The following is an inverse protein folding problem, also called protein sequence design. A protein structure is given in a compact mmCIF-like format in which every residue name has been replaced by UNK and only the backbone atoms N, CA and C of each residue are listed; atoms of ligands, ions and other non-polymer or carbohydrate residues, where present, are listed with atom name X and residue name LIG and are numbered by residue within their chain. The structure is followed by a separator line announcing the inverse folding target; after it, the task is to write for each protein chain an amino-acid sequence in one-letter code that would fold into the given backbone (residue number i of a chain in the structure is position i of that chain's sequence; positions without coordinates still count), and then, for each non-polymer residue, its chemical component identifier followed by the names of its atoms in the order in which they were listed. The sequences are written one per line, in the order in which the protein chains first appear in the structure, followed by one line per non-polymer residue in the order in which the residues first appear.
data_IF_367313351910
#
_entry.id   IF_367313351910
#
_cell.length_a   1.000
_cell.length_b   1.000
_cell.length_c   1.000
_cell.angle_alpha   90.00
_cell.angle_beta   90.00
_cell.angle_gamma   90.00
#
_symmetry.space_group_name_H-M   'P 1'
#
loop_
_entity.id
_entity.type
_entity.pdbx_description
1 polymer ?
2 non-polymer ?
3 water ?
#
# COMPACT_ATOMS: atom_id res chain seq x y z
N UNK A 1 -15.16 -4.75 7.70
CA UNK A 1 -14.41 -4.02 6.69
C UNK A 1 -14.12 -4.90 5.49
N UNK A 2 -14.06 -4.27 4.32
CA UNK A 2 -13.89 -5.00 3.07
C UNK A 2 -13.13 -4.13 2.09
N UNK A 3 -13.03 -4.60 0.85
CA UNK A 3 -12.41 -3.81 -0.20
C UNK A 3 -13.14 -2.49 -0.41
N UNK A 4 -14.42 -2.41 -0.01
CA UNK A 4 -15.16 -1.15 -0.12
C UNK A 4 -14.54 -0.06 0.72
N UNK A 5 -13.76 -0.42 1.74
CA UNK A 5 -13.11 0.55 2.60
C UNK A 5 -11.72 0.96 2.11
N UNK A 6 -11.35 0.53 0.90
CA UNK A 6 -10.04 0.84 0.34
C UNK A 6 -9.81 2.34 0.29
N UNK A 7 -10.77 3.10 -0.22
CA UNK A 7 -10.57 4.54 -0.34
C UNK A 7 -10.38 5.19 1.03
N UNK A 8 -11.14 4.76 2.03
CA UNK A 8 -10.94 5.29 3.38
C UNK A 8 -9.55 4.96 3.89
N UNK A 9 -9.07 3.75 3.62
CA UNK A 9 -7.74 3.35 4.05
C UNK A 9 -6.66 4.20 3.38
N UNK A 10 -6.78 4.39 2.06
CA UNK A 10 -5.83 5.24 1.33
C UNK A 10 -5.85 6.65 1.90
N UNK A 11 -7.06 7.20 2.10
CA UNK A 11 -7.16 8.56 2.61
C UNK A 11 -6.49 8.67 3.97
N UNK A 12 -6.66 7.65 4.81
CA UNK A 12 -6.05 7.66 6.13
C UNK A 12 -4.53 7.70 6.02
N UNK A 13 -3.96 6.83 5.19
CA UNK A 13 -2.51 6.79 5.01
C UNK A 13 -2.01 8.12 4.46
N UNK A 14 -2.74 8.71 3.50
CA UNK A 14 -2.33 10.00 2.95
C UNK A 14 -2.34 11.10 4.01
N UNK A 15 -3.24 10.99 5.00
CA UNK A 15 -3.41 12.03 6.00
C UNK A 15 -2.35 12.00 7.09
N UNK A 16 -1.60 10.91 7.19
CA UNK A 16 -0.68 10.74 8.31
C UNK A 16 0.40 11.82 8.30
N UNK A 17 0.64 12.49 9.43
CA UNK A 17 1.72 13.48 9.48
C UNK A 17 3.08 12.81 9.53
N UNK A 18 4.11 13.61 9.24
CA UNK A 18 5.45 13.07 9.05
C UNK A 18 5.96 12.36 10.29
N UNK A 19 5.90 13.02 11.44
CA UNK A 19 6.40 12.42 12.67
C UNK A 19 5.26 12.20 13.66
N UNK A 20 4.17 11.59 13.19
CA UNK A 20 2.98 11.45 13.99
C UNK A 20 2.89 10.13 14.72
N UNK A 21 1.68 9.78 15.17
CA UNK A 21 1.50 8.57 15.98
C UNK A 21 1.70 7.28 15.20
N UNK A 22 1.61 7.30 13.88
CA UNK A 22 1.80 6.12 13.05
C UNK A 22 3.13 6.26 12.31
N UNK A 23 3.97 5.24 12.41
CA UNK A 23 5.26 5.21 11.74
C UNK A 23 5.21 4.21 10.59
N UNK A 24 5.63 4.65 9.41
CA UNK A 24 5.67 3.81 8.22
C UNK A 24 7.13 3.65 7.81
N UNK A 25 7.66 2.43 7.91
CA UNK A 25 8.99 2.21 7.37
C UNK A 25 8.92 2.02 5.86
N UNK A 26 10.10 1.91 5.23
CA UNK A 26 10.14 1.80 3.78
C UNK A 26 9.38 0.58 3.29
N UNK A 27 9.49 -0.54 4.01
CA UNK A 27 8.77 -1.75 3.62
C UNK A 27 7.27 -1.49 3.58
N UNK A 28 6.74 -0.84 4.62
CA UNK A 28 5.31 -0.57 4.65
C UNK A 28 4.90 0.37 3.52
N UNK A 29 5.68 1.43 3.29
CA UNK A 29 5.37 2.35 2.20
C UNK A 29 5.37 1.64 0.86
N UNK A 30 6.32 0.73 0.64
CA UNK A 30 6.38 0.02 -0.63
C UNK A 30 5.21 -0.95 -0.77
N UNK A 31 4.80 -1.57 0.34
CA UNK A 31 3.63 -2.45 0.30
C UNK A 31 2.37 -1.65 -0.03
N UNK A 32 2.16 -0.52 0.64
CA UNK A 32 1.00 0.31 0.33
C UNK A 32 1.05 0.84 -1.10
N UNK A 33 2.21 1.32 -1.54
CA UNK A 33 2.32 1.82 -2.91
C UNK A 33 1.96 0.75 -3.92
N UNK A 34 2.57 -0.43 -3.80
CA UNK A 34 2.36 -1.47 -4.79
C UNK A 34 0.92 -1.97 -4.80
N UNK A 35 0.32 -2.18 -3.63
CA UNK A 35 -1.07 -2.60 -3.60
C UNK A 35 -1.99 -1.50 -4.13
N UNK A 36 -1.66 -0.24 -3.84
CA UNK A 36 -2.46 0.87 -4.34
C UNK A 36 -2.46 0.89 -5.86
N UNK A 37 -1.27 0.78 -6.47
CA UNK A 37 -1.18 0.77 -7.92
C UNK A 37 -1.89 -0.44 -8.50
N UNK A 38 -1.70 -1.61 -7.90
CA UNK A 38 -2.39 -2.80 -8.39
C UNK A 38 -3.90 -2.64 -8.31
N UNK A 39 -4.39 -2.03 -7.22
CA UNK A 39 -5.83 -1.86 -7.04
C UNK A 39 -6.42 -0.84 -8.01
N UNK A 40 -5.67 0.20 -8.34
CA UNK A 40 -6.20 1.31 -9.12
C UNK A 40 -5.87 1.21 -10.60
N UNK A 41 -4.75 0.61 -10.96
CA UNK A 41 -4.30 0.59 -12.34
C UNK A 41 -4.14 -0.81 -12.91
N UNK A 42 -4.17 -1.85 -12.08
CA UNK A 42 -3.93 -3.19 -12.57
C UNK A 42 -2.44 -3.49 -12.62
N UNK A 43 -2.08 -4.41 -13.51
CA UNK A 43 -0.70 -4.88 -13.59
C UNK A 43 0.25 -3.75 -13.96
N UNK A 44 1.49 -3.88 -13.47
CA UNK A 44 2.52 -2.87 -13.64
C UNK A 44 2.69 -2.50 -15.10
N UNK A 45 2.91 -1.22 -15.34
CA UNK A 45 2.99 -0.65 -16.68
C UNK A 45 4.38 -0.08 -16.90
N UNK A 46 4.79 -0.06 -18.16
CA UNK A 46 5.99 0.63 -18.55
C UNK A 46 7.26 -0.15 -18.30
N UNK A 47 8.37 0.55 -18.47
CA UNK A 47 9.70 -0.01 -18.32
C UNK A 47 10.17 0.10 -16.87
N UNK A 48 11.02 -0.84 -16.48
CA UNK A 48 11.63 -0.80 -15.16
C UNK A 48 12.53 0.43 -15.06
N UNK A 49 12.41 1.23 -14.00
CA UNK A 49 13.32 2.36 -13.82
C UNK A 49 14.77 1.91 -13.67
N UNK A 50 15.67 2.88 -13.83
CA UNK A 50 17.09 2.64 -13.62
C UNK A 50 17.39 2.42 -12.13
N UNK A 51 18.37 1.55 -11.83
CA UNK A 51 18.66 1.22 -10.43
C UNK A 51 19.13 2.42 -9.62
N UNK A 52 19.85 3.35 -10.25
CA UNK A 52 20.29 4.55 -9.54
C UNK A 52 19.10 5.36 -9.04
N UNK A 53 17.95 5.24 -9.70
CA UNK A 53 16.69 5.75 -9.17
C UNK A 53 16.16 4.74 -8.16
N UNK A 54 16.81 4.73 -7.00
CA UNK A 54 16.59 3.67 -6.01
C UNK A 54 15.13 3.57 -5.62
N UNK A 55 14.51 4.71 -5.30
CA UNK A 55 13.13 4.68 -4.84
C UNK A 55 12.18 4.34 -5.97
N UNK A 56 12.35 4.97 -7.14
CA UNK A 56 11.47 4.67 -8.26
C UNK A 56 11.57 3.21 -8.67
N UNK A 57 12.79 2.67 -8.71
CA UNK A 57 12.96 1.27 -9.07
C UNK A 57 12.34 0.35 -8.02
N UNK A 58 12.54 0.66 -6.74
CA UNK A 58 11.94 -0.14 -5.68
C UNK A 58 10.42 -0.15 -5.80
N UNK A 59 9.82 1.01 -6.05
CA UNK A 59 8.36 1.10 -6.19
C UNK A 59 7.86 0.26 -7.36
N UNK A 60 8.53 0.38 -8.51
CA UNK A 60 8.09 -0.37 -9.69
C UNK A 60 8.25 -1.87 -9.47
N UNK A 61 9.38 -2.29 -8.90
CA UNK A 61 9.57 -3.70 -8.60
C UNK A 61 8.53 -4.21 -7.61
N UNK A 62 8.19 -3.40 -6.60
CA UNK A 62 7.17 -3.82 -5.65
C UNK A 62 5.83 -3.99 -6.35
N UNK A 63 5.49 -3.06 -7.25
CA UNK A 63 4.27 -3.19 -8.03
C UNK A 63 4.33 -4.41 -8.94
N UNK A 64 5.46 -4.62 -9.60
CA UNK A 64 5.62 -5.81 -10.42
C UNK A 64 5.38 -7.09 -9.62
N UNK A 65 5.77 -7.11 -8.34
CA UNK A 65 5.54 -8.29 -7.52
C UNK A 65 4.06 -8.57 -7.27
N UNK A 66 3.18 -7.62 -7.57
CA UNK A 66 1.74 -7.83 -7.41
C UNK A 66 1.04 -8.25 -8.69
N UNK A 67 1.77 -8.49 -9.77
CA UNK A 67 1.11 -8.75 -11.04
C UNK A 67 0.24 -9.99 -10.96
N UNK A 68 -0.91 -9.94 -11.64
CA UNK A 68 -1.88 -11.02 -11.61
C UNK A 68 -2.91 -10.89 -10.52
N UNK A 69 -2.71 -9.96 -9.60
CA UNK A 69 -3.65 -9.79 -8.50
C UNK A 69 -4.86 -9.01 -8.99
N UNK A 70 -6.05 -9.54 -8.71
CA UNK A 70 -7.27 -8.84 -9.06
C UNK A 70 -7.35 -7.55 -8.26
N UNK A 71 -7.95 -6.52 -8.86
CA UNK A 71 -7.96 -5.22 -8.20
C UNK A 71 -8.68 -5.27 -6.86
N UNK A 72 -9.79 -6.02 -6.78
CA UNK A 72 -10.49 -6.13 -5.50
C UNK A 72 -9.65 -6.87 -4.46
N UNK A 73 -8.81 -7.82 -4.89
CA UNK A 73 -7.92 -8.49 -3.95
C UNK A 73 -6.81 -7.55 -3.48
N UNK A 74 -6.31 -6.70 -4.38
CA UNK A 74 -5.33 -5.71 -3.96
C UNK A 74 -5.94 -4.72 -2.98
N UNK A 75 -7.18 -4.29 -3.23
CA UNK A 75 -7.85 -3.38 -2.30
C UNK A 75 -7.98 -4.02 -0.93
N UNK A 76 -8.43 -5.28 -0.89
CA UNK A 76 -8.56 -5.97 0.39
C UNK A 76 -7.22 -6.09 1.09
N UNK A 77 -6.16 -6.44 0.35
CA UNK A 77 -4.84 -6.57 0.95
C UNK A 77 -4.34 -5.25 1.51
N UNK A 78 -4.63 -4.14 0.82
CA UNK A 78 -4.25 -2.82 1.32
C UNK A 78 -4.91 -2.54 2.67
N UNK A 79 -6.23 -2.74 2.75
CA UNK A 79 -6.93 -2.46 4.00
C UNK A 79 -6.43 -3.37 5.10
N UNK A 80 -6.30 -4.67 4.80
CA UNK A 80 -5.78 -5.62 5.79
C UNK A 80 -4.41 -5.19 6.28
N UNK A 81 -3.54 -4.76 5.36
CA UNK A 81 -2.19 -4.35 5.77
C UNK A 81 -2.25 -3.13 6.67
N UNK A 82 -3.16 -2.19 6.39
CA UNK A 82 -3.31 -1.04 7.27
C UNK A 82 -3.76 -1.48 8.65
N UNK A 83 -4.77 -2.36 8.71
CA UNK A 83 -5.27 -2.81 10.01
C UNK A 83 -4.18 -3.52 10.81
N UNK A 84 -3.37 -4.34 10.13
CA UNK A 84 -2.35 -5.08 10.85
C UNK A 84 -1.19 -4.18 11.25
N UNK A 85 -0.81 -3.23 10.39
CA UNK A 85 0.23 -2.28 10.77
C UNK A 85 -0.20 -1.45 11.97
N UNK A 86 -1.45 -0.96 11.96
CA UNK A 86 -1.92 -0.16 13.09
C UNK A 86 -1.95 -1.00 14.36
N UNK A 87 -2.42 -2.24 14.26
CA UNK A 87 -2.44 -3.12 15.43
C UNK A 87 -1.03 -3.33 15.98
N UNK A 88 -0.03 -3.39 15.10
CA UNK A 88 1.34 -3.56 15.57
C UNK A 88 1.89 -2.31 16.24
N UNK A 89 1.16 -1.20 16.16
CA UNK A 89 1.50 0.03 16.85
C UNK A 89 0.45 0.41 17.89
N UNK A 90 -0.34 -0.55 18.34
CA UNK A 90 -1.31 -0.30 19.40
C UNK A 90 -2.44 0.63 19.00
N UNK A 91 -2.84 0.61 17.73
CA UNK A 91 -3.90 1.47 17.21
C UNK A 91 -4.95 0.59 16.55
N UNK A 92 -6.21 0.82 16.88
CA UNK A 92 -7.31 0.15 16.20
C UNK A 92 -7.91 1.14 15.21
N UNK A 93 -8.08 0.71 13.97
CA UNK A 93 -8.59 1.58 12.92
C UNK A 93 -10.03 1.24 12.57
N UNK A 94 -10.78 2.28 12.22
CA UNK A 94 -12.12 2.16 11.67
C UNK A 94 -12.26 3.36 10.74
N UNK A 95 -12.91 3.20 9.60
CA UNK A 95 -13.02 4.33 8.65
C UNK A 95 -13.75 5.51 9.28
N UNK A 96 -13.12 6.68 9.20
CA UNK A 96 -13.67 7.89 9.78
C UNK A 96 -13.10 8.19 11.15
X LIG B 1 13.55 2.18 7.11
X LIG B 1 13.82 1.01 6.88
X LIG B 1 12.46 2.69 6.87
X LIG C 1 -0.99 5.16 -0.63
X LIG C 1 -0.64 4.93 -1.78
X LIG C 1 -0.56 4.54 0.34
X LIG D 1 14.08 8.27 -6.86
X LIG D 1 14.42 7.14 -7.20
X LIG D 1 12.92 8.68 -6.92
#
# INVERSE_FOLDING_TARGET
MSAADFEAAVAYVRSLPKDGPVQLDNAAKLQFYSLYKQATEGDVTGSQPWAVQVEARAKWDAWNSCKGMKSEDAKAAYVRRLLTLLRSQGIQWKPGARVQSRL
FMT C O1 O2
FMT C O1 O2
FMT C O1 O2
#
